data_IF_547970676141
#
_entry.id   IF_547970676141
#
_cell.length_a   1.000
_cell.length_b   1.000
_cell.length_c   1.000
_cell.angle_alpha   90.00
_cell.angle_beta   90.00
_cell.angle_gamma   90.00
#
_symmetry.space_group_name_H-M   'P 1'
#
loop_
_entity.id
_entity.type
_entity.pdbx_description
1 polymer ?
#
# COMPACT_ATOMS: atom_id res chain seq x y z
N UNK A 1 -31.10 -8.22 -11.47
CA UNK A 1 -30.20 -7.96 -10.91
C UNK A 1 -29.93 -7.92 -9.24
N UNK A 2 -29.31 -8.51 -8.03
CA UNK A 2 -29.47 -8.36 -7.14
C UNK A 2 -28.08 -8.06 -6.46
N UNK A 3 -27.92 -6.88 -5.75
CA UNK A 3 -26.68 -5.86 -5.50
C UNK A 3 -26.15 -6.64 -4.18
N UNK A 4 -25.24 -6.38 -3.28
CA UNK A 4 -24.91 -6.57 -2.36
C UNK A 4 -25.09 -8.11 -1.89
N UNK A 5 -25.32 -8.36 -2.27
CA UNK A 5 -25.42 -10.31 -1.68
C UNK A 5 -24.63 -10.57 -0.67
N UNK A 6 -25.01 -10.40 0.45
CA UNK A 6 -24.18 -10.27 1.84
C UNK A 6 -24.86 -11.82 2.37
N UNK A 7 -25.30 -12.37 2.25
CA UNK A 7 -25.49 -13.64 2.23
C UNK A 7 -24.63 -14.86 1.36
N UNK A 8 -23.91 -14.36 0.38
CA UNK A 8 -23.01 -15.44 -0.35
C UNK A 8 -21.82 -15.29 0.41
N UNK A 9 -21.53 -14.66 1.58
CA UNK A 9 -20.21 -14.35 2.23
C UNK A 9 -20.25 -15.56 3.35
N UNK A 10 -19.37 -15.25 4.61
CA UNK A 10 -19.14 -16.38 5.39
C UNK A 10 -19.34 -15.58 6.74
N UNK A 11 -19.73 -14.80 6.81
CA UNK A 11 -20.10 -13.82 8.30
C UNK A 11 -21.42 -14.40 8.72
N UNK A 12 -21.85 -13.40 9.68
CA UNK A 12 -23.02 -14.31 11.05
C UNK A 12 -23.93 -14.07 10.35
N UNK A 13 -24.24 -13.53 9.58
CA UNK A 13 -25.56 -13.03 8.95
C UNK A 13 -25.98 -14.28 7.85
N UNK A 14 -24.45 -14.15 7.09
CA UNK A 14 -24.41 -15.52 6.15
C UNK A 14 -24.78 -16.71 6.33
N UNK A 15 -24.65 -17.22 7.69
CA UNK A 15 -24.45 -18.39 8.87
C UNK A 15 -25.57 -18.52 9.38
N UNK A 16 -27.00 -17.40 9.26
CA UNK A 16 -28.14 -17.54 10.16
C UNK A 16 -28.89 -18.74 9.45
N UNK A 17 -29.62 -20.27 9.88
CA UNK A 17 -29.96 -20.93 9.66
C UNK A 17 -31.47 -20.38 8.92
N UNK A 18 -32.28 -19.53 8.79
CA UNK A 18 -33.04 -18.95 7.98
C UNK A 18 -32.52 -18.82 6.19
N UNK A 19 -31.70 -18.21 6.55
CA UNK A 19 -30.70 -18.00 5.15
C UNK A 19 -30.11 -19.05 4.71
N UNK A 20 -29.48 -19.65 5.86
CA UNK A 20 -28.63 -21.32 4.75
C UNK A 20 -29.71 -21.98 4.41
N UNK A 21 -30.91 -22.04 5.21
CA UNK A 21 -32.00 -22.94 4.30
C UNK A 21 -32.63 -22.21 3.24
N UNK A 22 -32.97 -20.90 3.05
CA UNK A 22 -33.40 -20.11 2.15
C UNK A 22 -32.76 -20.49 0.99
N UNK A 23 -31.60 -20.74 0.86
CA UNK A 23 -30.42 -20.44 0.06
C UNK A 23 -30.25 -22.12 -0.89
N UNK A 24 -30.70 -22.91 0.51
CA UNK A 24 -30.60 -24.63 0.20
C UNK A 24 -31.68 -24.42 -1.24
N UNK A 25 -32.59 -23.84 -0.41
CA UNK A 25 -34.51 -23.68 -1.38
C UNK A 25 -33.98 -23.41 -3.13
N UNK A 26 -33.28 -22.02 -2.59
CA UNK A 26 -33.28 -21.23 -4.00
C UNK A 26 -32.42 -22.27 -4.94
N UNK A 27 -31.12 -22.41 -4.26
CA UNK A 27 -30.49 -23.16 -5.39
C UNK A 27 -31.17 -24.77 -5.92
N UNK A 28 -32.00 -25.73 -5.26
CA UNK A 28 -33.06 -26.30 -5.77
C UNK A 28 -33.87 -26.03 -6.52
N UNK A 29 -34.72 -24.89 -6.62
CA UNK A 29 -35.39 -23.88 -7.65
C UNK A 29 -34.69 -23.44 -9.02
N UNK A 30 -33.08 -22.99 -8.98
CA UNK A 30 -32.38 -22.44 -10.15
C UNK A 30 -32.14 -23.65 -10.63
N UNK A 31 -32.04 -25.05 -10.57
CA UNK A 31 -31.55 -25.91 -11.47
C UNK A 31 -32.97 -26.54 -12.04
N UNK A 32 -34.28 -26.31 -11.89
CA UNK A 32 -35.26 -26.81 -12.61
C UNK A 32 -36.03 -25.63 -13.20
N UNK A 33 -35.16 -24.16 -12.96
CA UNK A 33 -35.67 -23.00 -13.35
C UNK A 33 -35.72 -23.18 -14.89
N UNK A 34 -36.82 -22.09 -15.57
CA UNK A 34 -36.86 -21.64 -17.37
C UNK A 34 -36.01 -21.35 -17.52
N UNK A 35 -34.45 -20.87 -18.15
CA UNK A 35 -34.46 -19.48 -17.92
C UNK A 35 -34.75 -19.16 -19.17
N UNK A 36 -35.35 -19.67 -20.20
CA UNK A 36 -35.47 -18.37 -21.81
C UNK A 36 -36.12 -17.26 -21.67
N UNK A 37 -35.18 -16.52 -21.72
CA UNK A 37 -35.33 -14.93 -21.59
C UNK A 37 -35.07 -14.35 -20.29
N UNK A 38 -34.49 -15.30 -19.45
CA UNK A 38 -34.01 -14.71 -17.74
C UNK A 38 -33.27 -14.38 -17.71
N UNK A 39 -32.52 -13.67 -17.17
CA UNK A 39 -31.03 -13.43 -16.68
C UNK A 39 -30.78 -13.27 -15.48
N UNK A 40 -30.31 -13.75 -14.35
CA UNK A 40 -29.88 -13.97 -12.81
C UNK A 40 -28.45 -13.13 -12.75
N UNK A 41 -28.77 -12.17 -12.30
CA UNK A 41 -27.20 -11.46 -11.95
C UNK A 41 -26.94 -11.35 -10.38
N UNK A 42 -25.83 -11.80 -10.24
CA UNK A 42 -25.97 -11.86 -8.64
C UNK A 42 -24.62 -10.96 -8.35
N UNK A 43 -24.23 -9.71 -7.53
CA UNK A 43 -23.11 -9.48 -6.67
C UNK A 43 -22.96 -8.97 -5.63
N UNK A 44 -21.94 -9.71 -5.44
CA UNK A 44 -21.44 -9.35 -3.27
C UNK A 44 -20.06 -9.14 -3.05
N UNK A 45 -19.41 -8.73 -2.31
CA UNK A 45 -18.27 -8.51 -1.79
C UNK A 45 -17.42 -9.57 -1.93
N UNK A 46 -17.88 -10.66 -1.11
CA UNK A 46 -17.09 -11.85 -1.13
C UNK A 46 -18.47 -13.25 -0.77
N UNK A 47 -17.67 -14.27 -1.88
CA UNK A 47 -18.25 -15.04 -1.62
C UNK A 47 -18.21 -16.45 -1.21
N UNK A 48 -18.22 -17.20 -0.07
CA UNK A 48 -17.97 -18.46 0.26
C UNK A 48 -18.19 -19.55 -1.15
N UNK A 49 -16.92 -19.97 -1.46
CA UNK A 49 -16.99 -20.94 -2.64
C UNK A 49 -17.39 -22.43 -1.94
N UNK A 50 -17.38 -22.60 -1.25
CA UNK A 50 -18.01 -23.95 0.07
C UNK A 50 -19.38 -24.53 -0.24
N UNK A 51 -20.13 -23.34 0.17
CA UNK A 51 -21.66 -23.14 0.13
C UNK A 51 -22.17 -24.10 -1.34
N UNK A 52 -23.17 -24.82 -1.10
CA UNK A 52 -23.99 -25.35 -1.87
C UNK A 52 -24.59 -24.42 -3.12
N UNK A 53 -25.23 -23.36 -2.49
CA UNK A 53 -25.72 -22.33 -3.75
C UNK A 53 -24.51 -21.60 -4.39
N UNK A 54 -23.25 -21.04 -3.66
CA UNK A 54 -22.38 -20.69 -4.70
C UNK A 54 -21.76 -22.08 -5.97
N UNK A 55 -22.16 -23.28 -5.70
CA UNK A 55 -21.50 -24.47 -6.60
C UNK A 55 -22.34 -24.10 -7.23
N UNK A 56 -23.91 -24.27 -7.18
CA UNK A 56 -25.17 -24.70 -7.64
C UNK A 56 -25.10 -23.40 -9.05
N UNK A 57 -25.14 -22.02 -8.68
CA UNK A 57 -24.79 -21.07 -9.68
C UNK A 57 -23.59 -21.02 -10.91
N UNK A 58 -22.08 -21.22 -9.88
CA UNK A 58 -21.06 -21.89 -10.73
C UNK A 58 -21.71 -22.88 -11.28
N UNK A 59 -22.09 -23.76 -11.68
CA UNK A 59 -22.29 -24.92 -12.54
C UNK A 59 -23.34 -24.29 -13.71
N UNK A 60 -24.67 -23.39 -13.09
CA UNK A 60 -25.60 -23.30 -14.14
C UNK A 60 -25.34 -21.88 -15.00
N UNK A 61 -24.28 -21.22 -14.62
CA UNK A 61 -23.89 -19.77 -15.42
C UNK A 61 -22.45 -19.59 -15.59
N UNK A 62 -21.95 -18.73 -15.04
CA UNK A 62 -21.05 -17.73 -15.71
C UNK A 62 -20.84 -16.84 -14.08
N UNK A 63 -19.70 -17.18 -13.53
CA UNK A 63 -18.81 -16.15 -12.21
C UNK A 63 -17.38 -16.06 -12.45
N UNK A 64 -17.87 -14.14 -12.19
CA UNK A 64 -16.26 -14.05 -12.44
C UNK A 64 -15.94 -13.07 -11.22
N UNK A 65 -14.66 -13.26 -10.50
CA UNK A 65 -14.48 -12.95 -9.35
C UNK A 65 -13.17 -11.31 -9.53
N UNK A 66 -13.59 -10.53 -9.31
CA UNK A 66 -12.90 -9.44 -9.23
C UNK A 66 -11.78 -8.76 -8.00
N UNK A 67 -10.72 -9.73 -7.91
CA UNK A 67 -9.95 -9.72 -6.72
C UNK A 67 -9.65 -8.05 -6.48
N UNK A 68 -9.46 -7.54 -5.36
CA UNK A 68 -9.45 -6.23 -4.86
C UNK A 68 -7.73 -6.14 -4.89
N UNK A 69 -7.08 -5.45 -5.68
CA UNK A 69 -5.51 -5.14 -5.44
C UNK A 69 -5.75 -4.78 -3.48
N UNK A 70 -4.49 -5.67 -2.80
CA UNK A 70 -4.19 -5.40 -1.23
C UNK A 70 -2.67 -5.30 -1.53
N UNK A 71 -2.25 -4.58 -0.42
CA UNK A 71 -0.83 -3.76 0.10
C UNK A 71 -0.45 -5.40 0.49
N UNK A 72 -1.02 -5.88 1.07
CA UNK A 72 -0.39 -7.67 1.21
C UNK A 72 -0.35 -8.58 0.22
N UNK A 73 -0.05 -8.46 -0.68
CA UNK A 73 -0.01 -9.05 -2.16
C UNK A 73 1.33 -8.34 -2.73
N UNK A 74 2.53 -9.26 -2.64
CA UNK A 74 3.82 -8.79 -3.48
C UNK A 74 3.76 -8.17 -4.36
N UNK A 75 2.70 -8.73 -5.23
CA UNK A 75 2.54 -8.45 -6.82
C UNK A 75 1.22 -7.33 -7.12
N UNK A 76 1.00 -6.71 -5.97
CA UNK A 76 0.00 -5.82 -6.28
C UNK A 76 0.42 -4.57 -7.24
N UNK A 77 1.44 -4.04 -6.89
CA UNK A 77 1.66 -3.07 -7.68
C UNK A 77 2.06 -3.32 -9.15
N UNK A 78 2.50 -4.75 -9.50
CA UNK A 78 3.13 -5.33 -11.11
C UNK A 78 1.73 -5.09 -11.35
N UNK A 79 0.38 -5.58 -10.76
CA UNK A 79 -0.82 -5.82 -11.39
C UNK A 79 -1.50 -4.06 -11.12
N UNK A 80 -1.51 -3.50 -10.42
CA UNK A 80 -1.72 -1.68 -10.10
C UNK A 80 -1.09 -1.08 -11.54
N UNK A 81 0.45 -1.55 -11.85
CA UNK A 81 0.72 -1.24 -13.25
C UNK A 81 0.19 -1.65 -15.03
N UNK A 82 -0.42 -3.00 -14.66
CA UNK A 82 -0.71 -3.73 -16.00
C UNK A 82 -2.29 -3.16 -15.80
N UNK A 83 -2.61 -2.68 -14.81
CA UNK A 83 -4.08 -1.83 -14.96
C UNK A 83 -4.04 -0.75 -15.81
N UNK A 84 -2.99 0.38 -15.10
CA UNK A 84 -2.91 1.78 -15.51
C UNK A 84 -2.34 1.85 -17.17
N UNK A 85 -1.48 0.64 -17.44
CA UNK A 85 -1.20 0.59 -18.66
C UNK A 85 -2.45 0.43 -19.84
N UNK A 86 -3.41 -0.61 -19.23
CA UNK A 86 -4.10 -1.18 -20.04
C UNK A 86 -5.39 0.09 -20.12
N UNK A 87 -5.72 1.00 -19.15
CA UNK A 87 -6.81 1.64 -18.88
C UNK A 87 -5.96 2.93 -19.99
N UNK A 88 -4.74 3.42 -19.45
CA UNK A 88 -4.19 4.47 -20.78
C UNK A 88 -4.02 4.02 -22.23
N UNK A 89 -3.40 3.06 -22.72
CA UNK A 89 -3.90 2.29 -23.85
C UNK A 89 -5.31 1.92 -25.00
N UNK A 90 -6.49 2.29 -23.58
CA UNK A 90 -7.81 2.14 -24.44
C UNK A 90 -8.06 3.43 -24.50
N UNK A 91 -7.46 4.35 -23.60
CA UNK A 91 -7.60 5.75 -23.58
C UNK A 91 -6.81 6.43 -25.09
N UNK A 92 -6.15 5.69 -25.54
CA UNK A 92 -5.37 5.98 -26.77
C UNK A 92 -4.01 6.82 -25.93
N UNK A 93 -3.32 6.64 -25.25
CA UNK A 93 -2.54 7.46 -24.21
C UNK A 93 -1.24 6.22 -24.22
N UNK A 94 0.23 6.65 -24.13
CA UNK A 94 1.18 6.12 -24.18
C UNK A 94 2.12 6.73 -23.28
N UNK A 95 1.80 6.20 -21.79
CA UNK A 95 2.74 7.04 -20.33
C UNK A 95 3.81 6.03 -21.20
N UNK A 96 5.15 6.94 -20.03
CA UNK A 96 6.31 6.43 -20.39
C UNK A 96 6.30 5.27 -18.81
N UNK A 97 7.34 4.50 -18.60
CA UNK A 97 7.06 3.47 -17.43
C UNK A 97 6.81 4.11 -16.39
N UNK A 98 7.77 5.56 -16.05
CA UNK A 98 8.19 6.01 -14.90
C UNK A 98 6.68 6.91 -14.23
N UNK A 99 6.17 6.96 -15.75
CA UNK A 99 4.84 7.59 -15.49
C UNK A 99 3.80 6.33 -14.80
N UNK A 100 3.39 5.31 -15.61
CA UNK A 100 3.18 4.48 -14.59
C UNK A 100 3.23 3.97 -13.34
N UNK A 101 4.39 3.89 -12.97
CA UNK A 101 5.42 3.10 -11.71
C UNK A 101 5.11 4.45 -10.42
N UNK A 102 5.15 5.59 -10.72
CA UNK A 102 4.58 6.40 -9.87
C UNK A 102 3.09 6.63 -9.57
N UNK A 103 2.59 6.93 -11.01
CA UNK A 103 0.87 7.07 -10.67
C UNK A 103 0.57 5.41 -9.58
N UNK A 104 1.04 4.27 -10.20
CA UNK A 104 0.64 3.16 -9.31
C UNK A 104 1.09 3.80 -7.76
N UNK A 105 2.41 4.15 -7.25
CA UNK A 105 2.61 4.14 -6.14
C UNK A 105 2.04 5.30 -5.67
N UNK A 106 1.99 6.63 -5.96
CA UNK A 106 0.63 7.78 -5.85
C UNK A 106 -0.78 7.19 -5.43
N UNK A 107 -1.36 6.40 -6.26
CA UNK A 107 -2.76 6.25 -5.70
C UNK A 107 -2.87 4.99 -4.96
N UNK A 108 -1.79 3.93 -5.00
CA UNK A 108 -1.76 2.65 -4.37
C UNK A 108 -2.80 1.80 -4.97
N UNK A 109 -3.25 0.57 -4.32
CA UNK A 109 -3.94 -0.51 -4.46
C UNK A 109 -5.60 -0.19 -4.57
N UNK A 110 -6.11 0.83 -5.46
CA UNK A 110 -7.48 1.34 -5.27
C UNK A 110 -7.81 1.41 -6.80
N UNK A 111 -8.37 0.29 -7.54
CA UNK A 111 -8.31 0.16 -8.62
C UNK A 111 -9.28 0.70 -9.35
N UNK A 112 -10.47 1.63 -8.63
CA UNK A 112 -11.17 2.96 -8.95
C UNK A 112 -10.79 4.12 -9.08
N UNK A 113 -9.81 4.55 -7.95
CA UNK A 113 -8.92 5.51 -8.10
C UNK A 113 -8.20 5.36 -9.12
N UNK A 114 -7.26 4.46 -9.24
CA UNK A 114 -6.63 4.18 -10.54
C UNK A 114 -7.07 4.05 -12.06
N UNK A 115 -8.23 3.96 -11.66
CA UNK A 115 -8.95 4.03 -13.46
C UNK A 115 -9.33 6.10 -13.76
N UNK A 116 -9.65 6.17 -12.61
CA UNK A 116 -9.96 7.19 -12.40
C UNK A 116 -9.13 8.86 -12.23
N UNK A 117 -7.77 8.49 -12.12
CA UNK A 117 -6.40 8.83 -12.04
C UNK A 117 -6.23 9.17 -13.99
N UNK A 118 -6.10 7.76 -14.18
CA UNK A 118 -6.18 7.37 -15.70
C UNK A 118 -6.63 8.59 -16.63
N UNK A 119 -8.17 8.86 -16.54
CA UNK A 119 -9.20 9.55 -17.21
C UNK A 119 -8.49 10.94 -16.84
N UNK A 120 -8.51 11.50 -15.82
CA UNK A 120 -7.95 12.55 -15.27
C UNK A 120 -6.92 13.62 -16.30
N UNK A 121 -5.92 12.48 -15.98
CA UNK A 121 -4.72 12.47 -17.05
C UNK A 121 -4.76 12.49 -18.18
N UNK A 122 -5.66 11.57 -18.75
CA UNK A 122 -6.08 11.48 -20.06
C UNK A 122 -6.18 13.14 -21.17
N UNK A 123 -7.31 13.42 -19.84
CA UNK A 123 -7.76 14.82 -19.93
C UNK A 123 -6.79 15.92 -19.79
N UNK A 124 -6.07 15.68 -19.31
CA UNK A 124 -4.98 16.74 -18.72
C UNK A 124 -4.08 17.02 -19.86
N UNK A 125 -3.67 15.93 -20.75
CA UNK A 125 -3.03 16.24 -21.12
C UNK A 125 -3.31 16.31 -22.86
N UNK A 126 -4.87 15.93 -22.69
CA UNK A 126 -5.56 17.01 -23.85
C UNK A 126 -4.86 15.86 -24.95
N UNK A 127 -4.78 16.49 -26.12
CA UNK A 127 -4.51 15.37 -27.72
C UNK A 127 -3.14 15.09 -27.85
N UNK A 128 -2.13 15.59 -26.92
CA UNK A 128 -0.64 14.67 -26.47
C UNK A 128 -1.16 13.50 -26.62
N UNK A 129 -0.36 12.55 -27.15
CA UNK A 129 -0.36 10.96 -26.69
C UNK A 129 0.35 10.55 -25.40
N UNK A 130 1.53 11.16 -25.03
CA UNK A 130 2.56 10.67 -24.26
C UNK A 130 2.15 11.28 -22.80
N UNK A 131 2.40 10.63 -21.60
CA UNK A 131 2.12 11.14 -20.47
C UNK A 131 3.96 10.70 -19.78
N UNK A 132 4.06 11.80 -19.10
CA UNK A 132 5.30 11.81 -18.21
C UNK A 132 4.93 11.87 -17.05
N UNK A 133 6.11 11.54 -16.04
CA UNK A 133 6.33 11.50 -14.85
C UNK A 133 6.41 12.67 -14.52
N UNK A 134 6.23 14.19 -15.02
CA UNK A 134 5.74 15.69 -14.69
C UNK A 134 4.06 15.79 -14.61
N UNK A 135 3.60 15.22 -15.59
CA UNK A 135 2.28 15.35 -15.46
C UNK A 135 1.43 14.54 -14.39
N UNK A 136 2.40 13.11 -14.11
CA UNK A 136 1.88 12.53 -12.73
C UNK A 136 1.80 12.92 -11.95
N UNK A 137 2.82 13.84 -11.41
CA UNK A 137 3.39 14.76 -10.34
C UNK A 137 2.12 16.50 -10.26
N UNK A 138 1.79 16.68 -11.17
CA UNK A 138 1.29 18.03 -11.63
C UNK A 138 -0.34 18.01 -11.16
N UNK A 139 -0.96 16.53 -11.41
CA UNK A 139 -2.80 16.11 -11.44
C UNK A 139 -2.58 15.01 -10.34
N UNK A 140 -1.87 14.42 -10.65
CA UNK A 140 -2.61 13.15 -9.80
C UNK A 140 -2.72 12.93 -8.36
N UNK A 141 -3.78 13.13 -7.27
CA UNK A 141 -3.86 13.25 -6.51
C UNK A 141 -3.36 11.83 -5.40
N UNK A 142 -2.52 12.52 -4.59
CA UNK A 142 -2.73 11.34 -3.49
C UNK A 142 -3.50 10.31 -2.72
N UNK A 143 -3.03 8.85 -2.81
CA UNK A 143 -4.18 8.40 -2.17
C UNK A 143 -3.87 7.49 -0.56
N UNK A 144 -4.67 7.58 -0.07
CA UNK A 144 -5.05 7.19 1.65
C UNK A 144 -3.53 6.44 1.36
N UNK A 145 -2.85 5.21 0.90
CA UNK A 145 -1.94 4.76 1.03
C UNK A 145 -0.36 5.42 0.94
N UNK A 146 -0.05 6.50 0.01
CA UNK A 146 0.90 7.08 -0.36
C UNK A 146 0.66 8.29 1.03
N UNK A 147 -0.32 9.14 1.23
CA UNK A 147 -0.07 9.94 2.44
C UNK A 147 0.04 9.58 3.21
N UNK A 148 -0.58 8.13 3.93
CA UNK A 148 0.21 7.29 5.34
C UNK A 148 1.53 7.33 5.67
N UNK A 149 2.42 7.11 3.90
CA UNK A 149 3.87 6.99 3.91
C UNK A 149 4.17 8.31 3.89
N UNK A 150 3.43 9.41 4.11
CA UNK A 150 4.37 10.62 2.68
C UNK A 150 5.33 11.03 4.16
N UNK A 151 4.84 11.17 5.46
CA UNK A 151 5.75 11.29 6.54
C UNK A 151 6.96 11.15 6.60
N UNK A 152 7.29 9.37 6.64
CA UNK A 152 8.49 8.35 6.41
C UNK A 152 9.12 8.35 5.23
N UNK A 153 8.75 8.92 4.28
CA UNK A 153 9.22 9.43 2.65
C UNK A 153 9.90 11.04 3.36
N UNK A 154 9.77 11.45 3.72
CA UNK A 154 10.35 13.14 4.10
C UNK A 154 11.63 12.89 5.31
N UNK A 155 11.30 11.66 6.25
CA UNK A 155 12.34 11.56 6.84
C UNK A 155 13.25 10.77 6.09
N UNK A 156 13.13 9.38 5.29
CA UNK A 156 13.90 9.43 4.49
C UNK A 156 14.92 9.82 3.20
N UNK A 157 14.11 11.23 3.04
CA UNK A 157 14.36 11.68 2.27
C UNK A 157 15.31 13.23 3.13
N UNK A 158 15.68 12.86 4.23
CA UNK A 158 16.36 14.02 5.17
C UNK A 158 15.76 15.34 5.14
N UNK A 159 14.82 15.89 5.25
CA UNK A 159 13.99 16.79 4.68
C UNK A 159 13.28 17.25 5.73
N UNK A 160 13.86 18.24 6.77
CA UNK A 160 13.07 18.39 7.68
C UNK A 160 11.70 19.97 7.42
N UNK A 161 11.95 20.59 6.46
CA UNK A 161 10.66 21.54 6.22
C UNK A 161 9.65 20.51 5.89
N UNK A 162 9.98 19.84 5.17
CA UNK A 162 9.06 18.90 4.59
C UNK A 162 8.49 17.70 5.39
N UNK A 163 9.07 17.07 6.42
CA UNK A 163 8.64 16.87 7.73
C UNK A 163 7.99 17.70 8.81
N UNK A 164 8.25 18.26 9.05
CA UNK A 164 7.51 19.51 10.36
C UNK A 164 5.94 19.59 9.15
N UNK A 165 6.06 20.24 8.13
CA UNK A 165 4.72 20.14 7.65
C UNK A 165 3.92 18.96 7.17
N UNK A 166 4.34 17.59 6.71
CA UNK A 166 3.84 16.63 7.13
C UNK A 166 3.41 16.16 8.39
N UNK A 167 4.19 16.04 9.21
CA UNK A 167 3.92 16.14 11.08
C UNK A 167 2.67 16.72 11.02
N UNK A 168 2.36 18.02 10.84
CA UNK A 168 1.47 18.79 10.84
C UNK A 168 -0.09 18.49 10.39
N UNK A 169 0.02 17.98 9.37
CA UNK A 169 -1.32 17.20 8.20
C UNK A 169 -1.41 16.13 9.14
N UNK A 170 -0.47 15.25 9.47
CA UNK A 170 -1.15 13.98 10.10
C UNK A 170 -1.12 13.51 11.47
N UNK A 171 -1.11 14.98 12.15
CA UNK A 171 -1.75 15.28 13.42
C UNK A 171 -3.08 15.84 13.31
N UNK A 172 -3.41 16.86 12.47
CA UNK A 172 -4.27 17.28 12.44
C UNK A 172 -5.71 16.06 12.09
N UNK A 173 -4.86 15.13 11.05
CA UNK A 173 -5.91 14.16 10.73
C UNK A 173 -5.84 13.11 11.74
N UNK A 174 -5.20 13.20 12.54
CA UNK A 174 -5.51 12.06 13.78
C UNK A 174 -6.48 12.57 15.04
N UNK A 175 -6.45 14.31 14.68
CA UNK A 175 -7.75 14.54 16.00
C UNK A 175 -8.99 14.74 14.80
N UNK A 176 -8.84 14.42 13.91
CA UNK A 176 -10.41 14.38 12.86
C UNK A 176 -10.75 12.51 12.78
N UNK A 177 -9.94 11.83 12.52
CA UNK A 177 -9.59 10.66 12.40
C UNK A 177 -9.93 9.57 13.34
N UNK A 178 -11.19 8.97 14.26
CA UNK A 178 -10.60 8.07 14.84
C UNK A 178 -9.85 6.81 14.73
N UNK A 179 -9.67 6.79 13.27
CA UNK A 179 -8.53 5.50 13.01
C UNK A 179 -7.55 5.47 13.03
N UNK A 180 -6.72 6.97 13.43
CA UNK A 180 -5.36 7.38 13.30
C UNK A 180 -5.20 7.96 14.79
N UNK A 181 -3.46 7.45 15.30
CA UNK A 181 -3.29 7.87 16.32
C UNK A 181 -1.97 8.52 16.55
N UNK A 182 -1.90 9.37 17.18
CA UNK A 182 -0.44 9.86 17.27
C UNK A 182 1.07 8.56 17.65
N UNK A 183 0.70 7.48 18.08
CA UNK A 183 1.16 5.99 18.43
C UNK A 183 0.93 5.42 17.62
N UNK A 184 0.15 5.32 16.70
CA UNK A 184 0.08 5.00 15.24
C UNK A 184 1.32 5.34 14.25
N UNK A 185 1.17 7.18 14.22
CA UNK A 185 2.14 7.51 13.78
C UNK A 185 3.82 7.41 13.91
N UNK A 186 4.16 7.10 15.33
CA UNK A 186 5.19 6.74 16.02
C UNK A 186 5.56 5.04 15.12
N UNK A 187 4.45 4.56 14.97
CA UNK A 187 4.91 3.01 14.80
C UNK A 187 5.14 2.62 13.02
N UNK A 188 4.65 3.52 12.42
CA UNK A 188 5.09 3.96 11.21
C UNK A 188 6.36 4.46 10.71
N UNK A 189 6.46 5.70 11.68
CA UNK A 189 8.18 5.87 11.85
C UNK A 189 8.65 5.14 11.91
N UNK A 190 8.70 4.40 13.29
CA UNK A 190 9.79 2.98 13.68
C UNK A 190 10.37 2.11 12.56
N UNK A 191 8.79 2.07 11.58
CA UNK A 191 8.77 0.39 10.45
C UNK A 191 9.52 1.56 9.41
N UNK A 192 9.49 2.81 9.21
CA UNK A 192 10.66 3.34 8.59
C UNK A 192 11.76 3.31 8.06
N UNK A 193 12.31 4.02 9.69
CA UNK A 193 13.71 3.73 10.30
C UNK A 193 14.61 2.49 10.41
N UNK A 194 13.36 1.61 10.90
CA UNK A 194 14.05 -0.22 10.55
C UNK A 194 14.15 -0.20 8.92
N UNK A 195 13.36 0.07 8.07
CA UNK A 195 13.31 -0.15 6.29
C UNK A 195 14.15 0.60 6.02
N UNK A 196 14.81 1.71 6.35
CA UNK A 196 16.08 2.31 5.86
C UNK A 196 17.30 1.74 6.38
N UNK A 197 17.81 0.99 7.78
CA UNK A 197 18.32 0.35 8.79
C UNK A 197 18.46 -0.92 7.66
N UNK A 198 17.90 -1.74 7.58
CA UNK A 198 17.89 -2.74 6.61
C UNK A 198 18.49 -2.26 5.17
N UNK A 199 18.12 -1.58 4.76
CA UNK A 199 18.30 -1.59 3.27
C UNK A 199 19.88 -0.55 3.25
N UNK A 200 20.51 0.22 4.38
CA UNK A 200 22.03 0.16 4.55
C UNK A 200 22.86 -0.98 5.03
N UNK A 201 22.08 -1.62 5.80
CA UNK A 201 22.98 -2.93 5.86
C UNK A 201 23.12 -3.85 4.45
N UNK A 202 22.05 -4.19 3.87
CA UNK A 202 22.52 -4.63 2.75
C UNK A 202 23.17 -3.96 1.77
N UNK A 203 23.42 -2.65 2.02
CA UNK A 203 24.25 -1.53 0.70
C UNK A 203 25.70 -1.76 1.69
N UNK A 204 25.97 -1.37 2.70
CA UNK A 204 27.35 -2.16 3.27
C UNK A 204 27.50 -3.14 3.18
N UNK A 205 27.15 -4.22 3.33
CA UNK A 205 27.82 -5.68 2.94
C UNK A 205 28.14 -6.20 1.57
N UNK A 206 27.53 -5.12 0.30
CA UNK A 206 27.68 -5.33 -0.88
C UNK A 206 26.39 -6.56 -1.36
N UNK A 207 25.29 -7.13 -0.44
CA UNK A 207 24.54 -7.35 -1.26
C UNK A 207 23.69 -7.25 -2.17
N UNK A 208 23.20 -5.83 -2.17
CA UNK A 208 22.44 -4.94 -3.03
C UNK A 208 23.34 -3.87 -3.34
N UNK A 209 23.12 -3.60 -4.49
CA UNK A 209 23.90 -2.41 -5.25
C UNK A 209 22.30 -1.43 -5.50
N UNK A 210 22.49 -0.18 -5.63
CA UNK A 210 21.86 0.95 -5.97
C UNK A 210 21.25 0.54 -7.51
N UNK A 211 19.81 0.34 -7.33
CA UNK A 211 19.09 0.42 -8.38
C UNK A 211 18.12 1.31 -9.47
N UNK A 212 18.37 1.08 -10.54
CA UNK A 212 17.34 2.52 -11.18
C UNK A 212 16.31 2.55 -11.44
N UNK A 213 15.66 0.91 -10.83
CA UNK A 213 14.08 0.81 -11.32
C UNK A 213 13.96 -1.05 -10.14
N UNK A 214 12.75 -1.05 -9.80
CA UNK A 214 12.18 -2.04 -8.80
C UNK A 214 12.60 -3.51 -9.55
N UNK A 215 12.47 -3.90 -11.20
CA UNK A 215 12.77 -5.15 -11.84
C UNK A 215 14.39 -5.74 -11.06
N UNK A 216 15.01 -4.42 -11.54
CA UNK A 216 16.61 -5.24 -11.15
C UNK A 216 16.87 -4.64 -9.71
N UNK A 217 16.21 -4.23 -9.14
CA UNK A 217 16.59 -4.57 -7.81
C UNK A 217 15.88 -6.05 -7.33
N UNK A 218 14.81 -5.92 -7.42
CA UNK A 218 14.33 -7.03 -7.09
C UNK A 218 14.85 -8.80 -7.69
N UNK A 219 15.54 -8.60 -8.85
CA UNK A 219 16.79 -9.84 -9.45
C UNK A 219 18.01 -9.94 -8.23
N UNK A 220 17.85 -8.89 -7.65
CA UNK A 220 19.57 -8.46 -6.93
C UNK A 220 18.86 -9.51 -5.81
N UNK A 221 17.46 -9.00 -5.13
CA UNK A 221 17.15 -10.23 -3.50
C UNK A 221 16.66 -11.33 -4.08
N UNK A 222 16.01 -11.42 -5.16
CA UNK A 222 15.89 -12.88 -6.03
C UNK A 222 17.43 -13.80 -5.78
N UNK A 223 18.33 -13.30 -5.80
CA UNK A 223 19.52 -14.22 -6.28
C UNK A 223 20.68 -13.99 -4.57
N UNK A 224 20.11 -13.12 -3.84
CA UNK A 224 20.61 -13.40 -2.44
C UNK A 224 20.34 -15.10 -1.85
N UNK A 225 20.99 -15.70 -1.05
CA UNK A 225 21.42 -17.15 -0.64
C UNK A 225 20.41 -17.27 0.53
N UNK A 226 19.14 -18.13 0.99
CA UNK A 226 17.81 -18.16 1.38
C UNK A 226 18.65 -18.08 2.75
N UNK A 227 20.07 -18.65 3.14
CA UNK A 227 20.17 -18.89 4.46
C UNK A 227 21.07 -17.34 5.02
N UNK A 228 21.30 -16.56 3.94
CA UNK A 228 22.06 -15.24 4.64
C UNK A 228 21.45 -14.49 5.66
N UNK A 229 20.27 -14.86 5.98
CA UNK A 229 19.59 -13.79 7.07
C UNK A 229 18.59 -15.02 8.15
N UNK A 230 18.54 -14.29 9.57
CA UNK A 230 17.75 -15.21 10.51
C UNK A 230 16.11 -15.31 9.74
N UNK A 231 15.68 -16.21 10.13
CA UNK A 231 14.36 -16.75 9.90
C UNK A 231 13.13 -15.86 10.42
N UNK A 232 13.45 -15.20 11.16
CA UNK A 232 12.54 -14.66 12.07
C UNK A 232 12.31 -13.15 11.00
N UNK A 233 11.16 -13.10 10.57
CA UNK A 233 11.00 -12.22 9.57
C UNK A 233 10.59 -10.68 10.11
N UNK A 234 10.59 -10.47 11.80
CA UNK A 234 10.80 -9.39 12.46
C UNK A 234 12.41 -8.49 12.11
N UNK A 235 13.11 -9.24 11.95
CA UNK A 235 14.30 -9.34 12.33
C UNK A 235 15.58 -9.24 10.65
N UNK A 236 14.51 -9.92 9.59
CA UNK A 236 15.39 -10.04 8.44
C UNK A 236 14.84 -8.63 7.69
N UNK A 237 15.79 -8.54 6.61
CA UNK A 237 15.32 -8.05 5.51
C UNK A 237 14.47 -8.00 4.62
N UNK A 238 14.52 -9.74 4.65
CA UNK A 238 13.62 -10.50 3.43
C UNK A 238 12.25 -10.45 4.04
N UNK A 239 12.12 -10.10 5.27
CA UNK A 239 10.62 -9.85 5.96
C UNK A 239 9.95 -9.24 4.86
N UNK A 240 10.46 -7.59 5.00
CA UNK A 240 10.08 -6.90 4.38
C UNK A 240 9.46 -6.67 2.57
N UNK A 241 8.34 -6.41 2.10
CA UNK A 241 7.75 -6.56 1.33
C UNK A 241 9.20 -5.96 -0.31
N UNK A 242 9.75 -5.94 -1.11
CA UNK A 242 10.56 -5.80 -2.08
C UNK A 242 10.65 -4.52 -2.18
N UNK A 243 9.26 -3.98 -2.72
CA UNK A 243 9.17 -2.39 -2.80
C UNK A 243 9.99 -1.63 -2.00
N UNK A 244 9.15 -1.84 -0.17
CA UNK A 244 9.82 -0.86 0.82
C UNK A 244 11.01 -1.12 0.71
N UNK A 245 12.23 -2.29 0.59
CA UNK A 245 13.22 -1.84 0.49
C UNK A 245 13.78 -1.53 -0.79
N UNK A 246 13.39 -1.00 -1.69
CA UNK A 246 13.18 -0.83 -3.16
C UNK A 246 13.82 1.12 -2.80
N UNK A 247 12.20 1.10 -1.76
CA UNK A 247 11.60 2.47 -1.83
C UNK A 247 13.67 3.09 -0.63
N UNK A 248 13.69 1.81 -0.02
CA UNK A 248 14.51 2.84 1.42
C UNK A 248 16.19 2.36 1.15
N UNK A 249 16.49 1.73 -0.37
CA UNK A 249 17.77 2.04 -0.85
C UNK A 249 18.36 3.20 -1.15
N UNK A 250 17.20 4.25 -1.64
CA UNK A 250 17.59 5.04 -2.27
C UNK A 250 17.63 6.19 -1.43
N UNK A 251 16.80 5.91 -0.54
CA UNK A 251 16.73 7.15 1.09
C UNK A 251 18.18 6.37 1.94
N UNK A 252 18.37 5.52 2.45
CA UNK A 252 19.20 5.26 3.10
C UNK A 252 20.49 5.55 2.96
N UNK A 253 20.68 6.24 2.11
CA UNK A 253 21.94 6.93 1.81
C UNK A 253 22.16 8.28 2.63
N UNK A 254 21.35 8.90 2.99
CA UNK A 254 20.94 10.09 3.59
C UNK A 254 21.60 9.77 4.87
N UNK A 255 21.63 8.37 5.57
CA UNK A 255 21.90 8.46 6.99
C UNK A 255 23.49 7.30 6.95
N UNK A 256 24.46 7.05 7.78
CA UNK A 256 24.52 6.52 8.55
C UNK A 256 23.95 5.14 9.27
N UNK A 257 24.78 4.46 9.36
CA UNK A 257 23.79 3.34 10.36
C UNK A 257 23.47 3.64 11.81
N UNK A 258 24.33 3.88 12.32
CA UNK A 258 24.94 4.56 13.68
C UNK A 258 23.47 6.07 14.12
N UNK A 259 23.51 6.71 13.29
CA UNK A 259 22.59 7.95 12.96
C UNK A 259 21.21 6.69 13.05
N UNK A 260 20.86 5.94 11.98
CA UNK A 260 19.81 5.08 11.85
C UNK A 260 19.34 4.09 13.81
N UNK A 261 20.65 3.73 14.17
CA UNK A 261 19.83 3.30 15.46
C UNK A 261 20.47 4.16 16.54
N UNK A 262 20.29 5.75 16.41
CA UNK A 262 19.78 6.57 17.03
C UNK A 262 18.79 7.00 17.16
N UNK A 263 18.22 7.19 15.70
CA UNK A 263 16.94 7.21 15.09
C UNK A 263 15.80 6.39 16.25
N UNK A 264 16.15 5.16 16.05
CA UNK A 264 14.87 4.09 16.74
C UNK A 264 14.86 4.42 17.86
N UNK A 265 16.08 4.98 18.77
CA UNK A 265 16.37 4.91 19.96
C UNK A 265 15.49 6.18 20.55
N UNK A 266 15.51 7.43 19.84
CA UNK A 266 14.98 8.55 19.88
C UNK A 266 13.38 8.51 19.41
N UNK A 267 13.07 7.16 18.69
CA UNK A 267 11.20 7.13 18.40
C UNK A 267 11.00 6.31 20.14
N UNK A 268 11.95 5.41 20.54
CA UNK A 268 11.38 4.32 21.39
C UNK A 268 11.35 5.83 22.93
N UNK A 269 11.84 6.87 23.16
CA UNK A 269 11.91 7.49 24.04
C UNK A 269 11.13 8.46 23.82
N UNK A 270 10.54 8.78 22.53
CA UNK A 270 9.09 9.53 21.84
C UNK A 270 7.82 9.26 22.21
N UNK A 271 7.98 7.53 21.94
CA UNK A 271 6.65 6.51 22.46
C UNK A 271 6.40 6.67 23.67
N UNK A 272 7.85 6.66 24.67
CA UNK A 272 7.60 6.11 26.08
C UNK A 272 7.34 7.91 26.80
N UNK A 273 7.23 9.34 25.87
CA UNK A 273 7.08 10.41 26.47
C UNK A 273 5.75 10.68 26.25
N UNK A 274 5.40 10.37 25.14
CA UNK A 274 3.76 10.15 24.90
C UNK A 274 2.79 9.43 25.55
N UNK A 275 3.21 8.59 26.19
CA UNK A 275 2.25 7.41 26.98
C UNK A 275 2.39 7.93 28.46
N UNK A 276 3.81 8.28 28.82
CA UNK A 276 3.91 8.77 29.84
C UNK A 276 3.81 9.95 30.61
N UNK A 277 3.58 11.44 29.69
CA UNK A 277 3.88 12.24 30.34
C UNK A 277 2.29 13.04 29.82
N UNK A 278 2.00 14.58 30.00
CA UNK A 278 1.09 15.19 29.58
C UNK A 278 1.41 16.18 28.74
N UNK A 279 2.72 16.06 28.17
CA UNK A 279 3.55 17.00 27.62
C UNK A 279 2.32 17.11 25.82
N UNK A 280 2.52 18.39 25.13
CA UNK A 280 1.92 18.42 23.96
C UNK A 280 2.81 17.69 22.66
N UNK A 281 1.75 16.58 22.37
CA UNK A 281 2.19 15.59 21.76
C UNK A 281 2.96 15.94 20.49
N UNK A 282 2.40 17.42 19.31
CA UNK A 282 3.09 17.64 18.98
C UNK A 282 4.70 18.32 18.78
N UNK A 283 4.65 18.42 20.04
CA UNK A 283 5.90 19.40 21.07
C UNK A 283 6.72 18.31 20.77
N UNK A 284 6.47 17.06 21.24
CA UNK A 284 7.07 15.86 21.58
C UNK A 284 7.99 14.96 20.04
N UNK A 285 6.83 14.70 19.27
CA UNK A 285 7.00 14.33 17.85
C UNK A 285 8.22 15.31 17.27
N UNK A 286 7.87 16.58 17.02
CA UNK A 286 8.80 17.79 16.66
C UNK A 286 10.24 17.76 16.99
N UNK A 287 10.00 17.57 18.06
CA UNK A 287 11.56 17.33 18.97
C UNK A 287 12.33 16.22 18.64
N UNK A 288 11.84 15.24 18.70
CA UNK A 288 12.05 14.04 17.81
C UNK A 288 12.74 13.66 16.71
N UNK A 289 11.48 13.96 16.19
CA UNK A 289 12.08 14.23 14.28
C UNK A 289 13.18 15.52 14.26
N UNK A 290 13.14 16.32 14.53
CA UNK A 290 14.07 17.47 14.72
C UNK A 290 15.61 16.74 15.11
N UNK A 291 15.88 15.89 16.01
CA UNK A 291 16.67 15.48 16.58
C UNK A 291 17.72 14.19 15.77
N UNK A 292 16.77 13.64 14.86
CA UNK A 292 16.63 12.39 14.25
C UNK A 292 17.46 12.92 12.63
N UNK A 293 16.55 14.33 12.39
CA UNK A 293 17.09 14.54 11.06
C UNK A 293 18.55 15.81 11.11
N UNK A 294 18.54 16.24 12.24
CA UNK A 294 19.91 17.07 12.30
C UNK A 294 21.36 16.06 12.35
N UNK A 295 22.36 16.84 10.70
CA UNK A 295 23.59 15.66 11.50
C UNK A 295 24.17 16.36 12.63
N UNK A 296 24.69 15.21 13.22
CA UNK A 296 25.61 15.64 14.46
C UNK A 296 26.77 15.84 13.32
N UNK A 297 27.33 17.12 14.01
CA UNK A 297 28.71 17.88 13.32
C UNK A 297 29.80 16.40 13.68
N UNK A 298 30.49 15.96 13.10
CA UNK A 298 31.59 15.20 13.16
C UNK A 298 32.23 15.70 14.22
N UNK A 299 32.36 15.18 15.05
CA UNK A 299 33.51 15.39 16.11
C UNK A 299 34.77 15.23 15.60
N UNK A 300 35.58 16.17 14.99
CA UNK A 300 36.60 16.30 14.67
C UNK A 300 37.99 16.07 15.63
#
# INVERSE_FOLDING_TARGET
WFKDCNFLGDDRTAKANDVSSGLADLAAKLKTFDWAGVRLVLSGAKADKRKTFYKTVSKLGHTEEFAALSVDDKEWQAKAEQLIGAKLKALKKKPDYRAVTELAQMVGPDTRALASECEKLSIYVGDRAEITSEDVRAIVTQGKLAKAFALGDAVGERNLPKVLRRLDEDLWAAKTDRKKSVIGLVAGLVSKVRSLLFARELLDAGWVKPARNYPQFKSQLDNLPADAFADDRRISPLGLHPYVLFSATNQARNYSRGELIRALDLLMQCNRRLVSSSLDESFVLQQALTQILIREAEAA
#
